data_IF_059636496092
#
_entry.id   IF_059636496092
#
_cell.length_a   1.000
_cell.length_b   1.000
_cell.length_c   1.000
_cell.angle_alpha   90.00
_cell.angle_beta   90.00
_cell.angle_gamma   90.00
#
_symmetry.space_group_name_H-M   'P 1'
#
loop_
_entity.id
_entity.type
_entity.pdbx_description
1 polymer ?
#
# COMPACT_ATOMS: atom_id res chain seq x y z
N UNK A 1 8.97 -1.35 13.77
CA UNK A 1 9.22 0.07 14.50
C UNK A 1 10.85 0.30 13.64
N UNK A 2 10.82 1.50 13.20
CA UNK A 2 11.91 2.01 12.40
C UNK A 2 12.91 2.81 13.49
N UNK A 3 14.07 1.73 13.57
CA UNK A 3 15.14 2.15 13.97
C UNK A 3 15.84 3.52 14.17
N UNK A 4 15.77 3.81 13.00
CA UNK A 4 16.44 5.40 12.87
C UNK A 4 15.84 6.28 11.63
N UNK A 5 15.69 7.40 11.77
CA UNK A 5 15.18 8.32 10.48
C UNK A 5 16.32 9.40 10.15
N UNK A 6 16.81 9.20 8.59
CA UNK A 6 17.81 10.48 8.99
C UNK A 6 17.45 10.56 7.66
N UNK A 7 17.36 12.48 7.43
CA UNK A 7 16.79 13.04 6.16
C UNK A 7 18.01 14.24 5.96
N UNK A 8 17.80 14.27 4.59
CA UNK A 8 19.33 14.99 4.26
C UNK A 8 20.96 14.88 5.20
N UNK A 9 21.19 13.59 5.95
CA UNK A 9 22.44 13.34 6.58
C UNK A 9 22.15 13.91 8.21
N UNK A 10 21.16 14.28 8.71
CA UNK A 10 20.43 14.84 9.79
C UNK A 10 19.23 13.73 10.53
N UNK A 11 19.97 13.48 11.86
CA UNK A 11 19.22 12.47 12.21
C UNK A 11 17.38 13.46 12.60
N UNK A 12 16.51 12.01 11.88
CA UNK A 12 15.23 13.05 12.36
C UNK A 12 14.66 11.73 13.81
N UNK A 13 13.72 12.04 14.31
CA UNK A 13 13.47 11.55 15.35
C UNK A 13 12.45 10.91 14.58
N UNK A 14 12.03 9.61 14.64
CA UNK A 14 11.24 8.65 14.60
C UNK A 14 9.96 8.41 14.83
N UNK A 15 9.48 9.31 16.10
CA UNK A 15 8.25 9.84 16.86
C UNK A 15 7.66 10.92 15.67
N UNK A 16 8.40 11.38 14.40
CA UNK A 16 7.67 12.46 14.10
C UNK A 16 7.31 12.02 12.94
N UNK A 17 7.64 10.55 12.34
CA UNK A 17 7.40 9.48 10.97
C UNK A 17 6.31 9.34 10.99
N UNK A 18 4.83 9.31 10.94
CA UNK A 18 3.95 9.06 10.84
C UNK A 18 3.35 7.82 9.71
N UNK A 19 3.82 6.54 9.30
CA UNK A 19 3.21 5.58 8.29
C UNK A 19 2.11 5.15 8.35
N UNK A 20 1.18 5.87 7.78
CA UNK A 20 -0.28 4.38 7.44
C UNK A 20 0.16 3.78 6.24
N UNK A 21 -0.13 2.84 7.19
CA UNK A 21 0.08 1.07 7.01
C UNK A 21 -1.48 1.18 5.93
N UNK A 22 -2.63 1.68 5.51
CA UNK A 22 -3.76 1.44 5.15
C UNK A 22 -3.23 2.25 3.56
N UNK A 23 -2.52 3.23 3.54
CA UNK A 23 -2.49 4.17 2.43
C UNK A 23 -1.09 4.28 1.76
N UNK A 24 -0.44 3.73 2.21
CA UNK A 24 1.38 3.99 2.27
C UNK A 24 1.85 5.56 2.36
N UNK A 25 1.10 6.27 2.88
CA UNK A 25 1.03 7.72 3.28
C UNK A 25 1.99 7.95 4.27
N UNK A 26 3.13 8.58 3.80
CA UNK A 26 4.27 8.38 4.94
C UNK A 26 4.11 10.58 5.15
N UNK A 27 4.24 10.89 6.32
CA UNK A 27 3.89 11.86 7.09
C UNK A 27 5.45 12.35 8.06
N UNK A 28 5.83 13.66 7.96
CA UNK A 28 7.08 13.89 8.77
C UNK A 28 5.57 14.90 9.38
N UNK A 29 5.56 15.01 10.43
CA UNK A 29 4.79 16.09 11.81
C UNK A 29 5.60 17.39 11.45
N UNK A 30 4.77 17.99 11.49
CA UNK A 30 5.08 19.95 12.08
C UNK A 30 6.47 20.05 12.86
N UNK A 31 6.55 19.34 13.79
CA UNK A 31 7.58 19.40 14.71
C UNK A 31 9.65 18.92 13.87
N UNK A 32 8.97 18.64 12.46
CA UNK A 32 10.18 17.36 11.66
C UNK A 32 11.24 19.18 11.28
N UNK A 33 12.15 18.98 11.59
CA UNK A 33 13.54 19.33 11.32
C UNK A 33 13.01 19.42 9.59
N UNK A 34 13.18 19.12 8.99
CA UNK A 34 13.06 19.11 7.72
C UNK A 34 12.06 19.07 6.97
N UNK A 35 11.84 19.21 5.34
CA UNK A 35 10.32 19.03 4.95
C UNK A 35 10.28 18.92 3.59
N UNK A 36 11.65 18.52 2.80
CA UNK A 36 11.55 18.05 1.83
C UNK A 36 12.49 16.42 1.81
N UNK A 37 12.44 15.71 0.72
CA UNK A 37 13.26 14.69 0.66
C UNK A 37 14.36 14.99 -0.63
N UNK A 38 15.65 15.24 -0.89
CA UNK A 38 16.52 15.05 -2.14
C UNK A 38 16.73 13.60 -2.59
N UNK A 39 16.09 13.92 -3.73
CA UNK A 39 16.01 12.90 -4.43
C UNK A 39 17.55 12.68 -5.04
N UNK A 40 18.31 11.34 -4.16
CA UNK A 40 19.36 10.63 -4.28
C UNK A 40 19.07 9.07 -4.74
N UNK A 41 20.04 8.71 -5.63
CA UNK A 41 20.10 6.85 -5.45
C UNK A 41 20.88 6.53 -4.03
N UNK A 42 19.20 5.69 -4.15
CA UNK A 42 19.28 4.42 -2.95
C UNK A 42 19.24 5.70 -1.17
N UNK A 43 19.02 6.92 -1.38
CA UNK A 43 19.24 7.65 0.28
C UNK A 43 18.02 7.26 0.88
N UNK A 44 16.90 6.94 0.23
CA UNK A 44 15.73 6.28 0.86
C UNK A 44 15.15 4.62 0.94
N UNK A 45 15.28 4.29 1.58
CA UNK A 45 15.17 2.73 1.70
C UNK A 45 14.22 2.56 2.58
N UNK A 46 12.66 2.65 1.92
CA UNK A 46 11.29 2.34 3.06
C UNK A 46 10.70 1.40 2.10
N UNK A 47 10.75 0.05 3.12
CA UNK A 47 10.14 -1.78 2.95
C UNK A 47 8.93 -1.57 3.42
N UNK A 48 8.01 -0.60 2.76
CA UNK A 48 6.90 -1.16 2.95
C UNK A 48 7.12 -2.34 1.41
N UNK A 49 6.45 -3.44 1.52
CA UNK A 49 6.61 -4.74 1.01
C UNK A 49 5.56 -4.32 -0.52
N UNK A 50 4.13 -3.47 -0.03
CA UNK A 50 3.99 -3.08 -1.71
C UNK A 50 2.77 -2.53 -0.73
N UNK A 51 2.65 -0.83 -1.46
CA UNK A 51 1.04 0.02 -0.71
C UNK A 51 0.91 0.52 -2.24
N UNK A 52 -0.36 -0.16 -3.12
CA UNK A 52 -0.91 0.35 -4.20
C UNK A 52 -2.27 0.59 -3.94
N UNK A 53 -2.80 1.97 -3.53
CA UNK A 53 -4.10 2.50 -3.42
C UNK A 53 -4.78 2.77 -4.98
N UNK A 54 -5.62 2.30 -5.54
CA UNK A 54 -5.97 3.01 -6.59
C UNK A 54 -7.13 3.78 -6.63
N UNK A 55 -7.92 4.71 -7.57
CA UNK A 55 -8.98 5.48 -7.50
C UNK A 55 -10.02 4.61 -7.65
N UNK A 56 -11.26 4.06 -6.42
CA UNK A 56 -12.36 3.64 -7.03
C UNK A 56 -13.48 4.41 -7.68
N UNK A 57 -14.38 4.09 -8.12
CA UNK A 57 -15.55 4.62 -8.85
C UNK A 57 -16.19 5.31 -8.39
N UNK A 58 -16.17 5.28 -6.92
CA UNK A 58 -16.94 5.97 -5.92
C UNK A 58 -16.25 7.24 -5.72
N UNK A 59 -17.32 8.57 -6.03
CA UNK A 59 -16.44 9.76 -6.17
C UNK A 59 -17.73 10.59 -5.72
N UNK A 60 -17.33 11.92 -5.04
CA UNK A 60 -18.32 13.40 -4.98
C UNK A 60 -17.50 14.32 -5.24
N UNK A 61 -18.36 15.64 -4.68
CA UNK A 61 -17.35 17.43 -5.27
C UNK A 61 -17.92 17.54 -4.48
N UNK A 62 -16.83 18.34 -3.28
CA UNK A 62 -17.46 19.52 -2.31
C UNK A 62 -18.28 20.22 -3.08
N UNK A 63 -19.15 20.93 -2.15
CA UNK A 63 -20.15 21.80 -2.33
C UNK A 63 -19.98 23.52 -1.63
N UNK A 64 -18.68 23.24 -0.96
CA UNK A 64 -18.19 24.57 0.29
C UNK A 64 -16.82 24.46 0.39
N UNK A 65 -15.93 25.64 0.33
CA UNK A 65 -14.26 25.18 0.67
C UNK A 65 -13.93 25.15 1.47
N UNK A 66 -12.84 23.67 2.16
CA UNK A 66 -12.95 23.02 3.23
C UNK A 66 -11.44 24.38 3.82
N UNK A 67 -11.00 24.54 4.85
CA UNK A 67 -9.97 25.06 5.62
C UNK A 67 -8.96 23.91 6.15
N UNK A 68 -8.04 24.17 6.10
CA UNK A 68 -6.46 23.45 6.71
C UNK A 68 -6.64 22.79 8.04
N UNK A 69 -6.45 22.01 8.52
CA UNK A 69 -6.60 21.93 10.11
C UNK A 69 -6.89 19.97 9.78
N UNK A 70 -7.38 19.54 11.13
CA UNK A 70 -7.41 18.74 11.69
C UNK A 70 -8.86 18.30 12.20
N UNK A 71 -9.48 17.08 11.96
CA UNK A 71 -10.92 17.25 11.92
C UNK A 71 -12.13 17.84 10.96
N UNK A 72 -11.33 18.01 9.98
CA UNK A 72 -11.73 18.92 9.35
C UNK A 72 -13.23 18.39 8.56
N UNK A 73 -14.16 19.00 8.28
CA UNK A 73 -15.67 18.76 7.82
C UNK A 73 -15.82 19.32 6.27
N UNK A 74 -15.73 17.89 5.37
CA UNK A 74 -15.89 18.22 4.04
C UNK A 74 -17.78 18.17 4.13
N UNK A 75 -17.93 19.40 3.12
CA UNK A 75 -19.37 19.14 2.90
C UNK A 75 -19.36 18.72 1.34
N UNK A 76 -19.99 17.82 0.59
CA UNK A 76 -20.31 16.99 -0.08
C UNK A 76 -21.27 16.85 -0.80
N UNK A 77 -21.52 16.72 -2.67
CA UNK A 77 -22.72 16.79 -2.71
C UNK A 77 -23.59 15.32 -2.41
N UNK A 78 -22.86 14.04 -2.46
CA UNK A 78 -22.97 12.71 -1.78
C UNK A 78 -22.16 12.06 -0.92
N UNK A 79 -22.62 11.39 -0.15
CA UNK A 79 -21.82 10.32 0.62
C UNK A 79 -21.97 9.21 0.53
N UNK A 80 -22.86 8.43 -0.70
CA UNK A 80 -23.20 7.10 -1.36
C UNK A 80 -21.56 6.65 -1.53
N UNK A 81 -21.65 5.63 -0.20
CA UNK A 81 -20.08 4.26 -0.28
C UNK A 81 -18.77 5.07 0.45
N UNK A 82 -19.36 6.00 0.96
CA UNK A 82 -18.28 6.23 2.22
C UNK A 82 -18.22 5.52 3.23
N UNK A 83 -17.10 5.15 3.94
CA UNK A 83 -17.38 4.59 5.52
C UNK A 83 -16.48 4.74 6.60
N UNK A 84 -16.50 4.86 7.72
CA UNK A 84 -15.53 5.25 8.51
C UNK A 84 -14.32 4.78 8.20
N UNK A 85 -13.53 4.90 8.36
CA UNK A 85 -11.73 4.62 8.28
C UNK A 85 -11.47 4.65 6.63
N UNK A 86 -12.34 4.63 5.76
CA UNK A 86 -11.80 4.96 4.28
C UNK A 86 -11.13 6.28 4.24
N UNK A 87 -9.84 5.60 2.90
CA UNK A 87 -9.38 6.70 2.62
C UNK A 87 -9.67 7.65 1.39
N UNK A 88 -9.47 8.80 0.99
CA UNK A 88 -9.92 9.54 0.30
C UNK A 88 -8.59 10.19 -0.50
N UNK A 89 -8.53 10.67 -1.67
CA UNK A 89 -7.91 11.26 -2.47
C UNK A 89 -9.21 12.72 -2.74
N UNK A 90 -8.18 13.86 -2.70
CA UNK A 90 -9.12 15.14 -2.86
C UNK A 90 -8.01 16.29 -4.34
N UNK A 91 -8.72 15.83 -5.21
CA UNK A 91 -8.88 16.65 -5.98
C UNK A 91 -8.91 18.01 -6.32
N UNK A 92 -8.47 19.19 -5.70
CA UNK A 92 -8.63 20.67 -5.32
C UNK A 92 -8.78 21.01 -6.68
N UNK A 93 -9.71 21.72 -6.87
CA UNK A 93 -9.83 23.05 -8.03
C UNK A 93 -8.61 23.78 -7.98
N UNK A 94 -8.32 24.20 -6.88
CA UNK A 94 -7.02 25.19 -6.60
C UNK A 94 -5.77 24.55 -7.56
N UNK A 95 -5.86 23.23 -7.61
CA UNK A 95 -4.33 22.31 -8.24
C UNK A 95 -3.75 21.96 -7.24
N UNK A 96 -4.09 22.00 -5.47
CA UNK A 96 -4.09 21.00 -4.82
C UNK A 96 -4.44 19.82 -4.85
N UNK A 97 -3.76 18.56 -4.12
CA UNK A 97 -3.89 17.48 -4.03
C UNK A 97 -3.85 16.66 -2.79
N UNK A 98 -4.55 16.04 -1.98
CA UNK A 98 -4.34 15.67 -0.92
C UNK A 98 -4.95 14.06 -0.34
N UNK A 99 -4.54 13.85 0.57
CA UNK A 99 -5.49 12.37 1.10
C UNK A 99 -5.54 12.63 2.32
N UNK A 100 -6.39 12.10 2.72
CA UNK A 100 -6.83 12.40 4.27
C UNK A 100 -7.74 10.69 3.91
N UNK A 101 -8.00 10.37 5.80
CA UNK A 101 -8.83 9.53 6.32
C UNK A 101 -9.95 9.90 6.85
N UNK A 102 -11.46 9.01 6.53
CA UNK A 102 -12.25 9.81 6.87
C UNK A 102 -12.53 9.26 8.65
N UNK A 103 -12.60 9.74 9.20
CA UNK A 103 -12.61 10.06 11.00
C UNK A 103 -13.51 9.82 11.68
N UNK A 104 -14.99 10.25 11.08
CA UNK A 104 -16.26 9.64 11.45
C UNK A 104 -17.07 8.97 10.91
N UNK A 105 -18.65 8.67 11.39
CA UNK A 105 -19.50 7.89 10.09
C UNK A 105 -20.00 8.91 9.58
N UNK A 106 -19.60 9.36 7.99
CA UNK A 106 -20.40 9.83 7.10
C UNK A 106 -22.15 9.82 6.97
N UNK A 107 -22.07 11.50 7.71
CA UNK A 107 -23.75 11.39 7.59
C UNK A 107 -24.13 13.09 7.10
N UNK A 108 -25.59 12.78 6.45
CA UNK A 108 -26.00 13.97 5.60
C UNK A 108 -25.46 14.06 4.40
N UNK A 109 -24.52 15.41 4.29
CA UNK A 109 -23.71 15.67 3.05
C UNK A 109 -22.43 16.00 3.60
N UNK A 110 -22.10 15.21 5.11
CA UNK A 110 -20.82 16.05 5.35
C UNK A 110 -20.10 14.49 6.11
N UNK A 111 -18.60 14.80 5.10
CA UNK A 111 -17.38 13.81 5.32
C UNK A 111 -16.77 14.45 6.45
N UNK A 112 -16.06 13.95 7.69
CA UNK A 112 -15.16 14.06 8.36
C UNK A 112 -14.04 13.61 8.19
N UNK A 113 -13.03 14.18 7.86
CA UNK A 113 -11.68 13.80 7.54
C UNK A 113 -10.30 14.27 8.49
N UNK A 114 -9.78 13.11 9.06
CA UNK A 114 -8.62 13.31 10.15
C UNK A 114 -7.46 14.31 9.99
N UNK A 115 -6.99 14.91 8.97
CA UNK A 115 -6.10 16.23 9.07
C UNK A 115 -6.17 16.29 7.24
N UNK A 116 -6.74 17.66 6.86
CA UNK A 116 -5.73 18.24 5.63
C UNK A 116 -5.13 19.62 6.05
N UNK A 117 -3.98 19.28 5.17
CA UNK A 117 -2.91 20.33 4.85
C UNK A 117 -2.61 21.46 4.33
N UNK A 118 -3.68 21.29 3.39
CA UNK A 118 -4.52 23.13 2.53
C UNK A 118 -5.75 22.95 2.84
N UNK A 119 -6.02 24.22 2.26
CA UNK A 119 -7.18 24.63 1.84
C UNK A 119 -7.76 24.35 0.24
N UNK A 120 -9.12 23.83 0.48
CA UNK A 120 -9.30 23.64 -0.57
C UNK A 120 -10.80 24.07 -1.04
N UNK A 121 -10.91 24.61 -2.58
CA UNK A 121 -12.25 25.39 -3.02
C UNK A 121 -13.01 24.33 -3.40
N UNK A 122 -14.32 25.42 -3.35
CA UNK A 122 -15.63 24.03 -3.25
C UNK A 122 -15.24 23.83 -4.76
N UNK A 123 -16.18 22.55 -5.34
CA UNK A 123 -15.97 22.05 -6.66
C UNK A 123 -14.91 20.66 -6.48
N UNK A 124 -13.50 20.81 -5.62
CA UNK A 124 -12.99 19.81 -5.49
C UNK A 124 -13.48 18.35 -5.37
N UNK A 125 -12.93 17.48 -6.64
CA UNK A 125 -13.28 15.84 -6.74
C UNK A 125 -12.69 15.31 -5.46
N UNK A 126 -13.36 14.27 -4.85
CA UNK A 126 -13.48 13.35 -3.50
C UNK A 126 -13.48 12.25 -4.25
N UNK A 127 -12.63 11.10 -4.19
CA UNK A 127 -12.38 10.02 -4.68
C UNK A 127 -11.75 8.78 -3.50
N UNK A 128 -13.21 8.20 -3.75
CA UNK A 128 -12.44 6.99 -2.46
C UNK A 128 -11.23 6.01 -2.67
N UNK A 129 -10.16 5.71 -1.87
CA UNK A 129 -9.20 4.86 -2.65
C UNK A 129 -9.76 3.58 -2.19
N UNK A 130 -8.94 2.86 -2.83
CA UNK A 130 -9.55 1.46 -2.98
C UNK A 130 -7.92 0.39 -2.99
N UNK A 131 -8.03 -0.66 -2.75
CA UNK A 131 -6.56 -1.35 -2.76
C UNK A 131 -6.33 -1.52 -4.15
N UNK A 132 -5.87 -1.56 -4.98
CA UNK A 132 -5.59 -2.33 -6.38
C UNK A 132 -5.71 -3.82 -6.64
N UNK A 133 -6.25 -3.92 -7.36
CA UNK A 133 -7.04 -5.46 -7.83
C UNK A 133 -5.12 -6.06 -8.24
N UNK A 134 -4.39 -5.07 -9.09
CA UNK A 134 -2.88 -6.07 -9.21
C UNK A 134 -2.30 -6.65 -7.79
N UNK A 135 -2.23 -5.60 -6.87
CA UNK A 135 -1.75 -5.58 -5.50
C UNK A 135 -2.48 -7.00 -4.98
N UNK A 136 -3.44 -7.14 -4.63
CA UNK A 136 -4.40 -8.37 -4.12
C UNK A 136 -3.76 -9.33 -5.10
N UNK A 137 -3.68 -9.34 -6.03
CA UNK A 137 -3.46 -10.47 -6.74
C UNK A 137 -1.60 -10.38 -6.69
N UNK A 138 -1.34 -9.69 -6.76
CA UNK A 138 0.74 -9.97 -6.13
C UNK A 138 0.84 -10.02 -4.85
N UNK A 139 0.08 -10.38 -3.79
CA UNK A 139 -0.47 -10.95 -2.33
C UNK A 139 -0.37 -12.17 -2.56
N UNK A 140 -1.48 -12.30 -3.17
CA UNK A 140 -2.31 -13.87 -3.39
C UNK A 140 -0.59 -14.74 -4.32
N UNK A 141 -0.06 -14.26 -4.66
CA UNK A 141 1.22 -15.23 -5.53
C UNK A 141 2.04 -15.07 -4.41
N UNK A 142 2.40 -13.86 -3.95
CA UNK A 142 3.48 -14.41 -2.59
C UNK A 142 3.14 -15.61 -1.34
N UNK A 143 2.17 -15.36 -0.91
CA UNK A 143 1.29 -16.68 -0.19
C UNK A 143 1.57 -17.71 -0.92
N UNK A 144 0.90 -17.83 -2.11
CA UNK A 144 1.21 -19.41 -2.36
C UNK A 144 2.28 -19.57 -3.50
N UNK A 145 3.15 -18.82 -3.16
CA UNK A 145 4.65 -19.01 -3.55
C UNK A 145 5.35 -20.01 -2.59
N UNK A 146 4.88 -19.03 -1.02
CA UNK A 146 5.50 -19.21 0.17
C UNK A 146 5.24 -20.77 0.37
N UNK A 147 3.49 -21.14 0.18
CA UNK A 147 2.67 -22.07 0.64
C UNK A 147 3.40 -23.56 -0.38
N UNK A 148 3.62 -23.09 -1.28
CA UNK A 148 4.63 -24.65 -2.64
C UNK A 148 6.19 -24.35 -1.99
N UNK A 149 6.89 -23.97 -1.22
CA UNK A 149 8.08 -24.15 -0.52
C UNK A 149 7.90 -24.07 0.49
N UNK A 150 6.41 -24.14 1.09
CA UNK A 150 6.43 -24.92 2.41
C UNK A 150 6.11 -26.54 2.20
N UNK A 151 5.00 -26.83 1.30
CA UNK A 151 5.00 -28.01 0.77
C UNK A 151 6.44 -28.85 0.95
N UNK A 152 6.48 -28.20 -0.67
CA UNK A 152 8.29 -28.97 -0.73
C UNK A 152 9.50 -29.14 0.13
N UNK A 153 9.40 -28.34 1.36
CA UNK A 153 10.29 -28.00 1.97
C UNK A 153 9.83 -29.26 3.57
N UNK A 154 8.63 -29.35 3.72
CA UNK A 154 8.09 -30.28 4.56
C UNK A 154 8.19 -31.92 3.88
N UNK A 155 8.42 -32.22 2.85
CA UNK A 155 7.86 -33.23 2.16
C UNK A 155 9.46 -33.93 2.20
N UNK A 156 10.59 -32.89 2.47
CA UNK A 156 12.20 -33.38 2.22
C UNK A 156 12.50 -34.40 3.64
N UNK A 157 11.71 -34.34 4.71
CA UNK A 157 11.69 -35.19 5.84
C UNK A 157 11.44 -36.45 5.58
N UNK A 158 10.66 -37.16 4.81
CA UNK A 158 10.27 -38.31 3.84
C UNK A 158 10.50 -39.01 2.55
N UNK A 159 11.56 -38.39 2.28
CA UNK A 159 12.52 -38.86 1.63
C UNK A 159 13.09 -40.73 2.33
N UNK A 160 12.69 -41.43 2.60
CA UNK A 160 13.31 -42.37 2.48
C UNK A 160 13.39 -43.54 1.26
N UNK A 161 14.78 -43.86 0.59
CA UNK A 161 14.96 -44.21 -0.12
C UNK A 161 15.39 -45.79 0.44
N UNK A 162 14.89 -47.18 -0.04
CA UNK A 162 15.69 -48.27 0.89
C UNK A 162 15.92 -48.62 -0.39
N UNK A 163 17.24 -49.60 -0.42
CA UNK A 163 18.47 -49.83 -0.53
C UNK A 163 17.79 -51.71 0.14
N UNK A 164 17.78 -52.51 -0.99
CA UNK A 164 17.38 -54.10 -0.92
C UNK A 164 18.49 -54.86 -1.46
N UNK A 165 19.75 -55.00 -0.66
CA UNK A 165 20.82 -55.56 -2.13
C UNK A 165 20.82 -54.60 -2.91
N UNK A 166 20.80 -55.70 -3.96
CA UNK A 166 21.19 -55.17 -5.36
C UNK A 166 19.72 -54.12 -5.76
N UNK A 167 18.85 -54.21 -5.17
CA UNK A 167 17.43 -53.58 -6.06
C UNK A 167 17.48 -52.46 -5.15
N UNK A 168 18.20 -50.63 -5.82
CA UNK A 168 18.27 -49.37 -5.62
C UNK A 168 16.72 -48.71 -5.93
N UNK A 169 15.73 -48.99 -5.25
CA UNK A 169 14.78 -48.15 -6.08
C UNK A 169 14.83 -46.78 -4.95
N UNK A 170 15.27 -45.43 -6.33
CA UNK A 170 14.97 -44.29 -6.15
C UNK A 170 13.63 -43.64 -6.75
N UNK A 171 12.92 -43.58 -5.13
CA UNK A 171 11.67 -42.76 -5.84
C UNK A 171 12.18 -41.25 -6.80
N UNK A 172 11.52 -41.35 -7.95
CA UNK A 172 11.49 -40.11 -9.07
C UNK A 172 11.08 -39.19 -7.87
N UNK A 173 11.75 -37.79 -8.60
CA UNK A 173 11.97 -36.55 -8.30
C UNK A 173 10.37 -36.29 -8.37
N UNK A 174 9.95 -35.89 -6.35
CA UNK A 174 8.58 -35.81 -5.68
C UNK A 174 8.16 -34.36 -6.26
N UNK A 175 7.21 -34.28 -6.76
CA UNK A 175 6.48 -32.87 -7.41
C UNK A 175 6.93 -31.93 -8.36
N UNK A 176 7.45 -32.82 -9.50
CA UNK A 176 7.61 -31.57 -10.49
C UNK A 176 6.77 -30.79 -11.14
N UNK A 177 4.78 -31.17 -10.82
CA UNK A 177 4.31 -30.31 -10.78
C UNK A 177 3.85 -29.13 -10.05
N UNK A 178 4.21 -29.47 -9.04
CA UNK A 178 4.53 -28.23 -7.79
C UNK A 178 5.71 -27.01 -8.43
N UNK A 179 6.64 -27.96 -8.39
CA UNK A 179 7.96 -26.88 -9.13
C UNK A 179 7.92 -26.55 -10.46
N UNK A 180 7.23 -26.45 -11.49
CA UNK A 180 6.36 -25.98 -12.51
C UNK A 180 5.53 -24.93 -12.06
N UNK A 181 4.43 -24.98 -11.07
CA UNK A 181 3.35 -23.98 -10.57
C UNK A 181 4.39 -22.96 -9.46
N UNK A 182 5.05 -23.43 -8.79
CA UNK A 182 5.80 -22.20 -8.42
C UNK A 182 6.81 -21.27 -9.43
N UNK A 183 6.95 -21.77 -10.59
CA UNK A 183 7.71 -21.02 -11.81
C UNK A 183 6.85 -20.57 -12.21
N UNK A 184 5.88 -20.71 -12.29
CA UNK A 184 4.93 -19.90 -12.93
C UNK A 184 4.05 -18.73 -12.14
N UNK A 185 4.36 -19.11 -10.42
CA UNK A 185 3.68 -18.12 -10.01
C UNK A 185 4.84 -16.84 -9.92
N UNK A 186 5.99 -17.50 -9.54
CA UNK A 186 7.25 -16.27 -9.84
C UNK A 186 7.63 -15.58 -10.71
N UNK A 187 7.16 -16.21 -12.09
CA UNK A 187 7.02 -15.28 -13.09
C UNK A 187 6.04 -14.69 -13.28
N UNK A 188 4.16 -14.80 -13.12
CA UNK A 188 3.56 -14.03 -12.94
C UNK A 188 3.77 -12.87 -11.57
N UNK A 189 4.26 -12.86 -10.62
CA UNK A 189 4.69 -11.99 -9.36
C UNK A 189 5.86 -11.42 -10.36
N UNK A 190 6.94 -11.23 -11.42
CA UNK A 190 7.77 -10.89 -11.70
C UNK A 190 7.38 -9.56 -12.68
N UNK A 191 6.13 -10.10 -13.50
CA UNK A 191 5.76 -9.09 -14.75
C UNK A 191 4.98 -8.27 -13.92
N UNK A 192 4.02 -9.06 -12.22
CA UNK A 192 2.81 -8.00 -11.93
C UNK A 192 4.19 -6.64 -11.46
N UNK A 193 5.00 -7.05 -10.46
CA UNK A 193 5.74 -6.08 -10.46
C UNK A 193 6.42 -5.04 -11.00
N UNK A 194 7.09 -5.90 -12.33
CA UNK A 194 7.31 -4.79 -13.53
C UNK A 194 6.34 -3.64 -13.99
N UNK A 195 4.82 -4.05 -13.72
CA UNK A 195 3.88 -3.28 -14.10
C UNK A 195 3.40 -1.97 -12.72
N UNK A 196 4.37 -2.14 -11.95
CA UNK A 196 3.48 -1.29 -10.66
C UNK A 196 4.09 0.00 -11.13
N UNK A 197 4.05 0.60 -11.40
CA UNK A 197 4.20 2.37 -11.97
C UNK A 197 3.93 2.69 -10.28
N UNK A 198 5.31 3.10 -9.42
CA UNK A 198 5.19 4.26 -8.67
C UNK A 198 4.60 5.51 -9.14
N UNK A 199 3.21 5.97 -8.23
CA UNK A 199 2.58 7.46 -8.58
C UNK A 199 3.83 8.41 -8.67
N UNK A 200 3.56 9.06 -9.89
CA UNK A 200 4.79 10.20 -9.91
C UNK A 200 4.22 11.32 -8.55
N UNK A 201 5.11 11.81 -7.74
CA UNK A 201 5.02 13.04 -7.29
C UNK A 201 4.65 13.96 -7.74
N UNK A 202 3.60 15.03 -7.69
CA UNK A 202 2.85 16.14 -7.97
C UNK A 202 3.48 16.96 -6.88
N UNK A 203 4.14 18.07 -7.03
CA UNK A 203 4.42 19.13 -6.33
C UNK A 203 3.13 20.19 -6.41
#
# INVERSE_FOLDING_TARGET
AVRDLYIDGSQEDTANLHVYKGSGKIVLNTSASTSTFIDKQNAITIKYLYGMMEESTTSTTTSADSTAGTSVSLTVAAISGFSDNDWIEIYGMDGFREVAQISGTPAGSTIVVDQLIQTHVSGSKVVLLQTSANFTKLMNLVVSIALVARIVGESYKDIVGYTLSEMSVQKGEPYTQWRETAIQFIRERDDIMSRIKIRPYMA
#
